data_IF_690883631875
#
_entry.id   IF_690883631875
#
_cell.length_a   1.000
_cell.length_b   1.000
_cell.length_c   1.000
_cell.angle_alpha   90.00
_cell.angle_beta   90.00
_cell.angle_gamma   90.00
#
_symmetry.space_group_name_H-M   'P 1'
#
loop_
_entity.id
_entity.type
_entity.pdbx_description
1 polymer ?
#
# COMPACT_ATOMS: atom_id res chain seq x y z
N UNK A 1 2.79 -7.18 -1.23
CA UNK A 1 1.13 -6.63 -1.88
C UNK A 1 1.05 -5.21 -3.20
N UNK A 2 0.31 -5.69 -3.32
CA UNK A 2 -0.39 -4.81 -5.18
C UNK A 2 0.78 -5.59 -5.64
N UNK A 3 1.06 -4.54 -6.93
CA UNK A 3 2.08 -4.95 -8.10
C UNK A 3 3.82 -5.58 -7.55
N UNK A 4 3.77 -5.65 -6.40
CA UNK A 4 5.34 -6.16 -6.11
C UNK A 4 5.26 -7.93 -5.88
N UNK A 5 3.53 -7.85 -5.89
CA UNK A 5 3.40 -9.45 -5.87
C UNK A 5 3.58 -10.30 -7.36
N UNK A 6 3.75 -9.49 -8.83
CA UNK A 6 3.93 -9.64 -9.85
C UNK A 6 5.25 -9.88 -9.72
N UNK A 7 5.84 -11.27 -10.75
CA UNK A 7 7.32 -11.28 -10.92
C UNK A 7 8.14 -10.16 -11.63
N UNK A 8 6.98 -10.53 -13.01
CA UNK A 8 7.19 -9.52 -14.11
C UNK A 8 7.23 -7.90 -13.78
N UNK A 9 6.73 -7.54 -12.79
CA UNK A 9 6.51 -5.90 -12.25
C UNK A 9 8.10 -6.03 -11.44
N UNK A 10 8.62 -6.78 -10.87
CA UNK A 10 10.07 -6.79 -9.87
C UNK A 10 11.24 -6.75 -10.48
N UNK A 11 10.76 -7.92 -12.29
CA UNK A 11 11.95 -7.96 -13.21
C UNK A 11 12.07 -6.49 -13.64
N UNK A 12 11.14 -6.02 -14.04
CA UNK A 12 11.24 -4.44 -14.76
C UNK A 12 11.81 -4.15 -13.69
N UNK A 13 11.50 -3.57 -12.23
CA UNK A 13 11.94 -2.59 -11.98
C UNK A 13 13.53 -2.92 -11.20
N UNK A 14 13.75 -4.34 -11.26
CA UNK A 14 15.39 -4.44 -10.94
C UNK A 14 15.89 -4.56 -12.45
N UNK A 15 15.41 -4.35 -13.64
CA UNK A 15 15.90 -4.15 -14.61
C UNK A 15 16.55 -2.65 -14.92
N UNK A 16 15.57 -1.63 -14.72
CA UNK A 16 15.53 -0.49 -14.91
C UNK A 16 16.63 0.21 -13.72
N UNK A 17 17.28 -0.80 -12.84
CA UNK A 17 18.10 -0.10 -11.39
C UNK A 17 19.19 -0.94 -11.84
N UNK A 18 19.30 -1.70 -13.08
CA UNK A 18 20.46 -2.47 -13.47
C UNK A 18 21.20 -3.54 -11.88
N UNK A 19 19.84 -3.92 -11.44
CA UNK A 19 20.48 -4.94 -10.29
C UNK A 19 19.64 -6.41 -10.30
N UNK A 20 20.02 -7.24 -10.03
CA UNK A 20 19.68 -8.84 -10.68
C UNK A 20 18.35 -8.83 -10.70
N UNK A 21 17.66 -9.52 -11.61
CA UNK A 21 16.35 -8.82 -11.15
C UNK A 21 15.52 -10.74 -10.79
N UNK A 22 16.42 -11.38 -10.10
CA UNK A 22 15.70 -12.82 -9.35
C UNK A 22 15.40 -12.94 -8.12
N UNK A 23 14.01 -13.04 -7.91
CA UNK A 23 13.85 -12.63 -6.39
C UNK A 23 12.95 -13.89 -5.80
N UNK A 24 13.25 -14.58 -5.01
CA UNK A 24 12.63 -15.50 -4.54
C UNK A 24 11.18 -15.20 -3.44
N UNK A 25 10.48 -15.64 -4.30
CA UNK A 25 9.41 -15.50 -3.53
C UNK A 25 8.29 -16.43 -3.13
N UNK A 26 7.67 -16.00 -1.88
CA UNK A 26 6.76 -17.46 -1.00
C UNK A 26 5.92 -16.77 -0.18
N UNK A 27 4.53 -17.33 -0.36
CA UNK A 27 3.96 -17.37 0.06
C UNK A 27 3.52 -17.55 1.62
N UNK A 28 3.63 -16.62 2.50
CA UNK A 28 3.19 -16.63 4.10
C UNK A 28 2.39 -15.92 4.77
N UNK A 29 1.74 -16.58 5.70
CA UNK A 29 0.74 -15.75 6.45
C UNK A 29 1.02 -14.29 7.38
N UNK A 30 0.49 -13.46 6.82
CA UNK A 30 0.88 -12.26 7.70
C UNK A 30 -0.55 -11.55 8.81
N UNK A 31 -0.31 -12.08 9.87
CA UNK A 31 -1.43 -11.65 11.01
C UNK A 31 -1.55 -10.04 11.07
N UNK A 32 -2.65 -9.49 11.25
CA UNK A 32 -2.71 -8.24 11.39
C UNK A 32 -2.85 -7.34 10.26
N UNK A 33 -2.76 -7.68 9.19
CA UNK A 33 -2.18 -6.81 7.97
C UNK A 33 -2.99 -7.56 6.60
N UNK A 34 -3.80 -6.37 6.04
CA UNK A 34 -3.64 -7.11 4.74
C UNK A 34 -3.87 -5.69 3.71
N UNK A 35 -4.12 -6.08 2.20
CA UNK A 35 -3.77 -5.07 1.19
C UNK A 35 -4.95 -4.50 1.46
N UNK A 36 -4.66 -2.88 2.08
CA UNK A 36 -6.05 -1.97 1.60
C UNK A 36 -5.85 -0.74 0.37
N UNK A 37 -6.40 0.10 0.05
CA UNK A 37 -6.52 0.82 -1.01
C UNK A 37 -5.65 2.13 -0.71
N UNK A 38 -4.46 2.41 -1.55
CA UNK A 38 -3.85 3.77 -0.94
C UNK A 38 -4.79 5.07 -1.45
N UNK A 39 -4.92 6.10 -0.66
CA UNK A 39 -5.86 7.50 -1.15
C UNK A 39 -5.03 8.38 -2.60
N UNK A 40 -4.76 7.99 -3.34
CA UNK A 40 -4.44 7.97 -4.74
C UNK A 40 -3.87 7.41 -5.63
N UNK A 41 -4.28 7.96 -6.81
CA UNK A 41 -3.86 7.58 -7.96
C UNK A 41 -2.82 7.35 -8.76
N UNK A 42 -2.29 6.22 -9.45
CA UNK A 42 -0.82 6.22 -10.33
C UNK A 42 -1.09 6.47 -11.57
N UNK A 43 -0.04 7.79 -12.14
CA UNK A 43 0.22 8.08 -13.52
C UNK A 43 0.01 7.01 -14.63
N UNK A 44 -0.57 5.49 -14.20
CA UNK A 44 -0.77 4.68 -14.94
C UNK A 44 -2.33 4.23 -14.91
N UNK A 45 -3.05 5.19 -14.16
CA UNK A 45 -4.54 4.79 -14.04
C UNK A 45 -5.45 3.47 -13.17
N UNK A 46 -4.21 2.62 -12.34
CA UNK A 46 -4.58 2.21 -11.48
C UNK A 46 -4.64 2.82 -9.47
N UNK A 47 -5.45 2.50 -9.07
CA UNK A 47 -5.34 2.98 -7.03
C UNK A 47 -4.36 1.94 -6.76
N UNK A 48 -3.50 2.53 -6.52
CA UNK A 48 -2.36 0.99 -5.53
C UNK A 48 -2.68 0.56 -4.68
N UNK A 49 -2.34 -0.64 -3.96
CA UNK A 49 -1.83 -0.72 -2.67
C UNK A 49 -1.63 -0.41 -1.67
N UNK A 50 -1.98 -0.70 -0.29
CA UNK A 50 -1.45 0.44 0.77
C UNK A 50 -1.67 -0.48 1.71
N UNK A 51 -0.54 -1.26 2.72
CA UNK A 51 -0.74 -1.63 4.30
C UNK A 51 -2.55 -1.28 4.77
N UNK A 52 -3.08 -2.37 4.91
CA UNK A 52 -4.36 -1.60 6.18
C UNK A 52 -4.17 -3.12 7.15
N UNK A 53 -3.94 -2.54 8.55
CA UNK A 53 -3.99 -2.79 9.51
C UNK A 53 -5.43 -3.80 10.00
N UNK A 54 -5.34 -4.93 10.29
CA UNK A 54 -6.48 -5.61 10.55
C UNK A 54 -6.58 -6.61 11.81
N UNK A 55 -6.23 -6.24 13.10
CA UNK A 55 -6.46 -7.15 14.30
C UNK A 55 -7.41 -7.86 14.25
N UNK A 56 -6.41 -8.96 14.45
CA UNK A 56 -7.07 -10.36 14.98
C UNK A 56 -7.33 -11.36 13.44
N UNK A 57 -7.11 -10.31 12.01
CA UNK A 57 -6.92 -11.08 10.96
C UNK A 57 -5.95 -11.60 10.30
N UNK A 58 -5.93 -12.65 9.22
CA UNK A 58 -4.65 -13.43 9.20
C UNK A 58 -4.87 -13.02 7.24
N UNK A 59 -3.32 -12.99 6.06
CA UNK A 59 -3.95 -12.85 5.19
C UNK A 59 -2.92 -13.14 4.58
N UNK A 60 -2.64 -14.25 3.61
CA UNK A 60 -1.95 -15.13 2.51
C UNK A 60 -1.06 -13.96 1.76
N UNK A 61 -0.19 -13.59 1.78
CA UNK A 61 0.86 -12.32 0.86
C UNK A 61 1.77 -13.17 0.76
N UNK A 62 3.11 -12.90 -0.79
CA UNK A 62 3.87 -12.86 -0.88
C UNK A 62 5.00 -12.13 0.01
N UNK A 63 5.66 -12.83 0.71
CA UNK A 63 7.27 -12.30 1.00
C UNK A 63 8.64 -12.54 0.22
N UNK A 64 8.94 -11.22 -0.11
CA UNK A 64 10.21 -11.30 -0.91
C UNK A 64 11.84 -11.14 -0.26
N UNK A 65 12.01 -12.01 -1.07
CA UNK A 65 13.32 -12.34 0.21
C UNK A 65 14.48 -11.32 -1.32
N UNK A 66 14.66 -10.39 -0.37
CA UNK A 66 16.06 -9.43 -1.75
C UNK A 66 16.93 -9.32 -0.59
N UNK A 67 17.92 -9.38 -1.64
CA UNK A 67 19.53 -8.84 -1.16
C UNK A 67 19.29 -7.31 -1.14
N UNK A 68 20.52 -6.66 -0.32
CA UNK A 68 20.73 -5.19 -0.08
C UNK A 68 20.62 -4.52 -1.11
N UNK A 69 21.33 -4.47 -2.68
CA UNK A 69 21.46 -3.72 -3.81
C UNK A 69 19.57 -3.73 -4.00
N UNK A 70 18.87 -5.33 -4.13
CA UNK A 70 17.27 -5.54 -4.74
C UNK A 70 16.84 -4.45 -3.43
N UNK A 71 16.88 -4.49 -2.69
CA UNK A 71 15.95 -3.91 -1.34
C UNK A 71 16.32 -1.96 -1.58
N UNK A 72 17.31 -1.80 -2.04
CA UNK A 72 17.38 -0.37 -1.93
C UNK A 72 16.94 0.05 -3.44
N UNK A 73 16.98 -0.45 -4.67
CA UNK A 73 16.42 -0.41 -5.61
C UNK A 73 14.61 -0.37 -5.81
N UNK A 74 14.46 -1.51 -5.04
CA UNK A 74 13.01 -1.38 -4.85
C UNK A 74 12.39 -0.05 -3.47
N UNK A 75 12.99 0.31 -2.87
CA UNK A 75 12.93 1.26 -2.10
C UNK A 75 12.68 2.93 -3.28
N UNK A 76 13.75 2.79 -4.16
CA UNK A 76 13.88 3.75 -4.92
C UNK A 76 12.57 3.91 -5.75
N UNK A 77 11.89 2.88 -6.19
CA UNK A 77 10.64 2.49 -6.90
C UNK A 77 9.25 2.99 -6.35
N UNK A 78 9.50 3.42 -4.77
CA UNK A 78 8.12 3.22 -4.33
C UNK A 78 8.18 4.48 -3.39
N UNK A 79 8.35 5.92 -3.87
CA UNK A 79 8.76 7.15 -3.79
C UNK A 79 7.49 7.48 -2.72
N UNK A 80 6.27 6.98 -3.05
CA UNK A 80 4.87 7.24 -2.24
C UNK A 80 4.65 6.26 -1.43
N UNK A 81 5.78 5.83 -1.10
CA UNK A 81 5.75 4.78 -0.02
C UNK A 81 7.12 5.41 1.44
N UNK A 82 6.96 4.25 2.37
CA UNK A 82 8.17 4.12 2.86
C UNK A 82 8.20 2.64 4.10
N UNK A 83 9.63 2.03 3.71
CA UNK A 83 9.59 1.16 4.20
C UNK A 83 9.42 1.09 5.93
N UNK A 84 8.83 0.33 6.59
CA UNK A 84 7.84 -0.07 7.88
C UNK A 84 8.31 -1.57 8.69
N UNK A 85 8.59 -2.27 9.06
CA UNK A 85 9.05 -3.28 9.97
C UNK A 85 7.42 -3.54 10.37
N UNK A 86 6.96 -4.38 10.05
CA UNK A 86 5.57 -5.15 10.73
C UNK A 86 5.75 -5.33 11.90
N UNK A 87 4.39 -5.07 12.93
CA UNK A 87 4.21 -5.51 14.01
C UNK A 87 4.80 -7.05 14.58
N UNK A 88 3.74 -7.69 13.83
CA UNK A 88 3.73 -9.21 14.12
C UNK A 88 5.12 -10.25 12.79
N UNK A 89 5.39 -11.09 13.37
CA UNK A 89 6.21 -12.07 12.68
C UNK A 89 5.14 -12.44 11.09
N UNK A 90 5.88 -13.13 10.39
CA UNK A 90 4.89 -13.40 9.10
C UNK A 90 5.65 -15.23 9.11
N UNK A 91 4.56 -15.92 9.09
CA UNK A 91 4.31 -17.22 9.23
C UNK A 91 4.50 -17.94 8.02
N UNK A 92 5.79 -18.82 7.92
CA UNK A 92 5.76 -19.81 6.33
C UNK A 92 6.28 -21.24 6.58
N UNK A 93 5.20 -21.84 6.41
CA UNK A 93 5.76 -23.40 6.78
C UNK A 93 5.23 -24.05 8.26
N UNK A 94 4.86 -22.80 8.88
CA UNK A 94 4.11 -23.01 10.33
C UNK A 94 5.47 -22.31 10.87
N UNK A 95 6.76 -21.85 10.98
CA UNK A 95 7.78 -21.91 11.22
C UNK A 95 7.39 -19.68 11.63
N UNK A 96 7.49 -18.69 12.40
CA UNK A 96 7.56 -17.55 12.83
C UNK A 96 9.01 -17.43 12.35
N UNK A 97 8.97 -16.25 11.19
CA UNK A 97 10.55 -15.76 10.87
C UNK A 97 10.17 -14.16 11.61
N UNK A 98 11.39 -13.59 11.43
CA UNK A 98 11.48 -12.27 11.92
C UNK A 98 10.73 -11.28 11.11
N UNK A 99 10.32 -10.07 11.86
CA UNK A 99 9.13 -9.04 10.92
C UNK A 99 9.95 -8.63 9.40
N UNK A 100 9.37 -9.00 8.87
CA UNK A 100 9.09 -8.19 7.67
C UNK A 100 9.09 -6.75 7.19
N UNK A 101 9.25 -6.55 6.53
CA UNK A 101 9.27 -5.29 6.00
C UNK A 101 8.06 -5.15 4.88
N UNK A 102 6.85 -3.86 5.54
CA UNK A 102 6.05 -3.59 4.63
C UNK A 102 6.58 -1.99 3.85
N UNK A 103 5.90 -1.96 2.60
CA UNK A 103 5.86 -0.32 2.59
C UNK A 103 4.36 0.59 2.43
N UNK A 104 4.66 0.99 3.33
CA UNK A 104 3.64 2.17 3.81
C UNK A 104 3.34 3.69 3.17
N UNK A 105 2.05 3.49 2.88
CA UNK A 105 1.64 4.43 1.89
C UNK A 105 1.56 6.09 2.54
N UNK A 106 2.61 7.42 2.22
CA UNK A 106 2.18 8.12 2.35
C UNK A 106 0.98 9.22 2.56
N UNK A 107 0.14 8.71 1.36
CA UNK A 107 -1.52 9.49 1.09
C UNK A 107 -2.38 8.25 2.21
N UNK A 108 -2.20 7.62 2.72
CA UNK A 108 -3.11 7.25 3.76
C UNK A 108 -4.01 6.09 3.17
N UNK A 109 -5.03 5.20 3.40
CA UNK A 109 -5.90 4.69 3.45
C UNK A 109 -7.28 5.07 2.40
N UNK A 110 -8.17 4.93 1.37
CA UNK A 110 -9.41 5.15 1.16
C UNK A 110 -10.31 4.10 2.00
N UNK A 111 -11.10 5.16 1.81
CA UNK A 111 -12.31 4.62 2.96
C UNK A 111 -13.73 4.49 2.07
N UNK A 112 -14.53 3.54 2.42
CA UNK A 112 -16.18 3.84 2.22
C UNK A 112 -16.64 5.06 2.69
N UNK A 113 -18.13 5.16 2.50
CA UNK A 113 -18.88 6.24 2.86
C UNK A 113 -19.01 6.34 4.18
N UNK A 114 -19.25 4.77 5.04
CA UNK A 114 -19.05 4.93 6.62
C UNK A 114 -17.83 4.89 6.82
N UNK A 115 -16.97 5.38 6.30
CA UNK A 115 -15.33 5.53 6.97
C UNK A 115 -14.75 3.97 6.91
N UNK A 116 -14.96 3.21 6.58
CA UNK A 116 -14.42 1.95 6.49
C UNK A 116 -13.39 1.78 5.64
N UNK A 117 -11.77 1.45 5.50
CA UNK A 117 -10.84 1.38 4.51
C UNK A 117 -11.20 0.28 3.87
N UNK A 118 -11.16 0.52 2.59
CA UNK A 118 -11.35 -0.23 1.51
C UNK A 118 -10.42 -0.92 1.42
N UNK A 119 -10.82 -2.20 0.83
CA UNK A 119 -9.87 -3.48 0.58
C UNK A 119 -9.40 -3.71 -0.70
N UNK A 120 -8.00 -4.40 -1.14
CA UNK A 120 -7.76 -3.82 -2.21
C UNK A 120 -8.44 -5.57 -2.92
N UNK A 121 -8.82 -4.99 -4.46
CA UNK A 121 -9.66 -5.92 -5.09
C UNK A 121 -9.57 -6.19 -6.48
N UNK A 122 -10.19 -6.51 -7.19
CA UNK A 122 -10.12 -6.35 -8.77
C UNK A 122 -9.92 -4.82 -8.95
N UNK A 123 -8.87 -4.13 -9.82
CA UNK A 123 -8.92 -3.14 -10.45
C UNK A 123 -10.01 -2.56 -11.01
N UNK A 124 -10.28 -2.74 -11.74
CA UNK A 124 -11.92 -2.64 -12.33
C UNK A 124 -13.17 -2.65 -11.56
N UNK A 125 -13.18 -3.40 -11.00
CA UNK A 125 -14.56 -3.19 -9.52
C UNK A 125 -14.36 -2.57 -8.65
N UNK A 126 -13.16 -2.02 -8.42
CA UNK A 126 -12.53 -1.25 -7.35
C UNK A 126 -12.85 0.36 -8.16
N UNK A 127 -12.29 0.72 -9.28
CA UNK A 127 -12.68 1.77 -9.70
C UNK A 127 -14.04 2.19 -9.94
N UNK A 128 -14.97 1.15 -10.24
CA UNK A 128 -16.54 1.14 -10.83
C UNK A 128 -17.21 1.13 -9.30
N UNK A 129 -16.90 0.81 -8.36
CA UNK A 129 -17.61 1.06 -7.11
C UNK A 129 -16.89 2.73 -6.77
N UNK A 130 -16.22 2.81 -6.87
CA UNK A 130 -15.17 4.11 -6.49
C UNK A 130 -16.53 5.76 -7.26
N UNK A 131 -16.47 5.31 -8.72
CA UNK A 131 -17.47 6.16 -9.49
C UNK A 131 -19.10 5.81 -8.88
N UNK A 132 -19.91 4.64 -9.26
CA UNK A 132 -21.01 4.69 -8.19
C UNK A 132 -21.22 5.82 -7.28
N UNK A 133 -20.09 5.29 -6.10
CA UNK A 133 -20.33 5.99 -4.99
C UNK A 133 -20.06 7.72 -5.09
N UNK A 134 -19.69 8.13 -6.05
CA UNK A 134 -19.24 10.03 -6.26
C UNK A 134 -18.85 10.04 -7.75
N UNK A 135 -20.59 11.23 -7.69
CA UNK A 135 -20.64 11.53 -8.69
C UNK A 135 -19.68 13.33 -8.70
N UNK A 136 -18.88 13.22 -8.16
CA UNK A 136 -17.97 14.44 -8.08
C UNK A 136 -16.68 14.03 -8.52
N UNK A 137 -16.64 12.62 -8.36
CA UNK A 137 -15.48 11.51 -9.07
C UNK A 137 -15.31 11.31 -10.53
N UNK A 138 -17.12 10.77 -10.72
CA UNK A 138 -17.62 10.97 -12.43
C UNK A 138 -17.33 11.82 -12.90
N UNK A 139 -17.74 13.24 -12.23
CA UNK A 139 -17.30 14.55 -13.35
C UNK A 139 -15.61 14.68 -13.46
N UNK A 140 -15.12 14.44 -12.57
CA UNK A 140 -13.55 14.36 -12.76
C UNK A 140 -12.89 13.76 -14.00
N UNK A 141 -13.13 12.40 -14.29
CA UNK A 141 -12.59 10.94 -14.29
C UNK A 141 -13.13 10.22 -15.11
N UNK A 142 -14.74 10.58 -15.48
CA UNK A 142 -15.67 10.04 -16.69
C UNK A 142 -15.98 8.83 -15.98
N UNK A 143 -17.43 8.42 -16.51
CA UNK A 143 -18.13 7.45 -15.79
C UNK A 143 -18.12 5.81 -15.55
N UNK A 144 -16.77 5.50 -16.90
CA UNK A 144 -16.68 4.24 -16.61
C UNK A 144 -15.01 3.97 -16.25
N UNK A 145 -14.71 3.08 -15.77
CA UNK A 145 -13.29 2.36 -15.54
C UNK A 145 -11.87 2.66 -16.41
N UNK A 146 -12.37 2.81 -17.72
CA UNK A 146 -11.91 3.15 -19.06
C UNK A 146 -11.09 4.55 -18.87
N UNK A 147 -12.66 5.19 -18.89
CA UNK A 147 -12.70 6.48 -19.27
C UNK A 147 -11.83 7.17 -17.98
N UNK A 148 -12.03 6.46 -16.50
CA UNK A 148 -11.25 6.68 -15.16
C UNK A 148 -9.53 6.57 -15.67
N UNK A 149 -9.40 5.47 -16.07
CA UNK A 149 -8.09 5.31 -16.35
C UNK A 149 -7.42 6.36 -17.66
N UNK A 150 -7.91 6.11 -18.71
CA UNK A 150 -7.46 7.37 -19.46
C UNK A 150 -7.43 8.60 -19.14
N UNK A 151 -8.49 9.17 -18.40
CA UNK A 151 -8.23 11.02 -17.99
C UNK A 151 -7.43 11.23 -16.76
N UNK A 152 -7.27 10.32 -16.00
CA UNK A 152 -6.27 10.33 -15.10
C UNK A 152 -4.07 10.54 -15.46
N UNK A 153 -4.19 9.73 -16.84
CA UNK A 153 -2.95 10.19 -17.58
C UNK A 153 -3.37 11.81 -17.76
N UNK A 154 -3.84 12.50 -17.61
CA UNK A 154 -3.71 13.83 -17.18
C UNK A 154 -3.30 14.44 -15.76
N UNK A 155 -1.90 15.56 -15.63
CA UNK A 155 -1.89 15.28 -14.33
C UNK A 155 -2.60 16.37 -13.41
N UNK A 156 -3.38 17.23 -14.38
CA UNK A 156 -4.32 18.11 -13.34
C UNK A 156 -5.70 17.67 -13.13
N UNK A 157 -6.26 16.63 -13.87
CA UNK A 157 -7.42 15.72 -13.26
C UNK A 157 -6.55 15.02 -12.23
N UNK A 158 -5.34 14.18 -11.99
CA UNK A 158 -5.07 13.13 -11.33
C UNK A 158 -4.92 14.04 -9.72
N UNK A 159 -4.52 15.12 -10.04
CA UNK A 159 -3.74 16.25 -8.47
C UNK A 159 -5.45 16.73 -8.46
N UNK A 160 -6.75 16.91 -9.01
CA UNK A 160 -8.33 17.09 -8.75
C UNK A 160 -8.40 15.58 -7.71
N UNK A 161 -8.28 14.53 -8.27
CA UNK A 161 -8.31 13.34 -7.95
C UNK A 161 -7.92 13.27 -6.63
N UNK A 162 -6.63 13.39 -6.55
CA UNK A 162 -5.84 13.52 -5.22
C UNK A 162 -6.94 13.84 -3.85
N UNK A 163 -6.57 15.92 -4.50
CA UNK A 163 -7.29 16.44 -3.24
C UNK A 163 -9.16 15.81 -2.83
N UNK A 164 -9.42 15.27 -3.38
CA UNK A 164 -10.59 15.00 -3.43
C UNK A 164 -10.78 13.47 -2.85
N UNK A 165 -10.21 12.60 -2.62
CA UNK A 165 -9.26 11.64 -1.59
C UNK A 165 -8.83 12.25 -0.30
N UNK A 166 -8.36 12.94 -0.60
CA UNK A 166 -7.27 13.53 0.43
C UNK A 166 -9.01 14.74 1.79
N UNK A 167 -9.96 15.01 1.25
CA UNK A 167 -10.98 15.83 1.74
C UNK A 167 -11.88 14.48 2.26
N UNK A 168 -12.12 13.48 0.99
CA UNK A 168 -13.29 12.17 1.85
C UNK A 168 -12.01 11.53 2.71
N UNK A 169 -11.21 11.85 3.11
CA UNK A 169 -10.88 11.10 4.15
C UNK A 169 -11.15 11.48 5.65
N UNK A 170 -11.72 11.18 5.94
CA UNK A 170 -12.58 11.46 7.57
C UNK A 170 -11.78 10.41 8.24
N UNK A 171 -10.68 11.01 9.32
CA UNK A 171 -9.31 10.39 10.06
C UNK A 171 -9.55 9.20 10.32
N UNK A 172 -9.46 8.23 9.31
CA UNK A 172 -8.88 6.55 9.67
C UNK A 172 -7.32 6.78 9.86
N UNK A 173 -6.88 7.04 11.05
CA UNK A 173 -6.12 6.66 12.03
C UNK A 173 -4.33 7.16 11.19
N UNK A 174 -4.48 8.28 11.89
CA UNK A 174 -2.80 9.29 12.17
C UNK A 174 -2.25 8.60 13.08
N UNK A 175 -0.90 7.63 13.21
CA UNK A 175 -0.59 7.08 14.09
C UNK A 175 0.54 8.36 14.85
N UNK A 176 -0.23 9.35 15.47
CA UNK A 176 0.55 9.90 16.33
C UNK A 176 1.39 9.62 17.09
N UNK A 177 2.18 9.74 17.84
CA UNK A 177 3.43 9.54 18.68
C UNK A 177 2.44 9.45 20.30
N UNK A 178 2.86 8.70 20.81
CA UNK A 178 3.05 8.05 21.86
C UNK A 178 3.79 7.36 22.61
N UNK A 179 5.24 7.75 22.43
CA UNK A 179 6.05 7.28 23.48
C UNK A 179 6.92 8.21 24.01
N UNK A 180 6.11 9.23 25.00
CA UNK A 180 7.07 10.12 26.43
C UNK A 180 7.18 9.25 26.49
N UNK A 181 8.38 9.08 26.93
CA UNK A 181 9.96 8.74 27.91
C UNK A 181 8.99 8.61 29.49
N UNK A 182 9.27 6.92 29.87
CA UNK A 182 9.67 6.19 30.88
C UNK A 182 10.83 6.40 30.95
N UNK A 183 11.54 7.15 31.57
CA UNK A 183 12.86 6.76 32.21
C UNK A 183 13.16 6.06 33.13
N UNK A 184 14.04 5.03 32.73
CA UNK A 184 14.49 4.46 33.40
C UNK A 184 15.85 5.17 34.35
N UNK A 185 15.64 5.34 35.73
CA UNK A 185 16.20 5.49 36.58
C UNK A 185 17.37 4.32 36.93
N UNK A 186 18.79 4.50 36.88
CA UNK A 186 18.91 3.45 37.69
C UNK A 186 19.53 3.87 38.79
N UNK A 187 18.89 2.94 39.66
CA UNK A 187 19.63 3.19 40.76
C UNK A 187 20.86 1.47 41.03
N UNK A 188 21.72 2.08 41.21
CA UNK A 188 22.50 0.74 41.53
C UNK A 188 23.28 1.67 42.79
N UNK A 189 23.55 0.54 43.86
CA UNK A 189 23.99 0.72 45.27
C UNK A 189 23.05 0.20 46.05
#
# INVERSE_FOLDING_TARGET
MGSNAAPSQLRRKFLDHGVRPVVPMTLADAPGIAPGVSAHVSRWGYVPAAPLETPGETSTLYALWLDERQLAALDLTEPNYRRKPLEHPVIIGGERLAPAFAYEGRHGLLADAAGRPLRLGPQRALIQSLLDDSPALRHLCGDTPDAFVGNVGDESVRAAVFRFFQAERRAGHRPEQSRRAAKVEPRDR
#
